data_IF_216073294460
#
_entry.id   IF_216073294460
#
_cell.length_a   1.000
_cell.length_b   1.000
_cell.length_c   1.000
_cell.angle_alpha   90.00
_cell.angle_beta   90.00
_cell.angle_gamma   90.00
#
_symmetry.space_group_name_H-M   'P 1'
#
loop_
_entity.id
_entity.type
_entity.pdbx_description
1 polymer ?
#
# COMPACT_ATOMS: atom_id res chain seq x y z
N UNK A 1 -1.42 -22.12 10.87
CA UNK A 1 -2.81 -21.99 10.40
C UNK A 1 -3.25 -23.15 9.32
N UNK A 2 -4.59 -23.48 9.20
CA UNK A 2 -5.23 -24.07 8.50
C UNK A 2 -4.66 -23.65 7.26
N UNK A 3 -5.02 -24.58 6.42
CA UNK A 3 -5.40 -23.79 4.90
C UNK A 3 -7.24 -23.29 4.65
N UNK A 4 -6.80 -22.39 3.92
CA UNK A 4 -8.61 -22.26 3.45
C UNK A 4 -9.43 -22.96 2.96
N UNK A 5 -10.76 -23.29 2.94
CA UNK A 5 -11.65 -24.23 2.76
C UNK A 5 -12.09 -24.09 1.00
N UNK A 6 -11.47 -24.58 -0.03
CA UNK A 6 -11.51 -24.64 -1.39
C UNK A 6 -13.66 -24.64 -1.40
N UNK A 7 -14.23 -23.32 -2.21
CA UNK A 7 -15.49 -23.52 -2.03
C UNK A 7 -16.34 -23.90 -3.46
N UNK A 8 -17.79 -24.18 -3.16
CA UNK A 8 -18.19 -24.82 -4.88
C UNK A 8 -18.28 -23.29 -5.40
N UNK A 9 -17.47 -23.13 -6.70
CA UNK A 9 -17.99 -22.02 -7.43
C UNK A 9 -19.58 -21.81 -8.33
N UNK A 10 -19.93 -20.93 -8.39
CA UNK A 10 -20.71 -20.84 -8.94
C UNK A 10 -20.25 -20.54 -10.81
N UNK A 11 -21.25 -20.51 -11.99
CA UNK A 11 -21.22 -19.90 -13.29
C UNK A 11 -21.06 -18.26 -12.78
N UNK A 12 -21.84 -17.85 -12.47
CA UNK A 12 -21.71 -16.27 -12.48
C UNK A 12 -21.95 -15.83 -11.27
N UNK A 13 -21.50 -14.53 -10.65
CA UNK A 13 -21.28 -13.36 -9.84
C UNK A 13 -22.00 -11.86 -10.31
N UNK A 14 -21.96 -10.82 -9.22
CA UNK A 14 -22.36 -9.96 -9.64
C UNK A 14 -20.57 -9.25 -10.01
N UNK A 15 -19.76 -9.29 -8.44
CA UNK A 15 -18.39 -8.72 -8.56
C UNK A 15 -17.37 -9.95 -8.49
N UNK A 16 -16.75 -9.83 -9.63
CA UNK A 16 -15.87 -10.98 -9.49
C UNK A 16 -14.10 -9.78 -8.93
N UNK A 17 -13.48 -9.91 -8.20
CA UNK A 17 -12.10 -9.30 -7.25
C UNK A 17 -11.12 -10.33 -7.48
N UNK A 18 -9.97 -9.78 -8.27
CA UNK A 18 -8.94 -10.34 -8.86
C UNK A 18 -8.05 -10.06 -7.62
N UNK A 19 -7.41 -10.55 -7.01
CA UNK A 19 -6.62 -10.89 -5.80
C UNK A 19 -6.97 -10.42 -4.40
N UNK A 20 -6.98 -11.05 -3.25
CA UNK A 20 -6.82 -11.13 -2.60
C UNK A 20 -6.31 -10.24 -0.93
N UNK A 21 -5.74 -9.31 -1.29
CA UNK A 21 -4.46 -8.30 -1.23
C UNK A 21 -5.50 -6.96 0.04
N UNK A 22 -5.23 -5.92 0.47
CA UNK A 22 -6.27 -5.46 1.33
C UNK A 22 -6.95 -4.65 0.82
N UNK A 23 -6.75 -3.99 -0.70
CA UNK A 23 -7.59 -3.38 -1.37
C UNK A 23 -8.72 -4.71 -1.87
N UNK A 24 -8.34 -5.65 -2.38
CA UNK A 24 -9.47 -6.45 -2.77
C UNK A 24 -10.07 -7.33 -1.67
N UNK A 25 -9.48 -7.58 -0.78
CA UNK A 25 -10.31 -7.93 0.79
C UNK A 25 -11.41 -7.26 0.86
N UNK A 26 -10.87 -5.44 1.01
CA UNK A 26 -12.31 -4.44 1.47
C UNK A 26 -13.06 -4.67 0.40
N UNK A 27 -12.58 -4.67 -0.88
CA UNK A 27 -13.75 -4.29 -1.93
C UNK A 27 -14.52 -5.69 -1.68
N UNK A 28 -13.97 -6.59 -1.87
CA UNK A 28 -15.00 -8.18 -1.77
C UNK A 28 -15.88 -8.45 -0.18
N UNK A 29 -14.89 -7.58 0.74
CA UNK A 29 -15.86 -7.75 1.61
C UNK A 29 -17.36 -6.85 2.03
N UNK A 30 -16.90 -5.62 1.52
CA UNK A 30 -17.86 -4.66 1.18
C UNK A 30 -19.06 -4.75 0.19
N UNK A 31 -18.34 -5.55 -0.93
CA UNK A 31 -19.41 -5.33 -1.89
C UNK A 31 -20.81 -7.16 -1.47
N UNK A 32 -19.80 -7.66 -0.56
CA UNK A 32 -20.82 -8.60 -0.04
C UNK A 32 -21.26 -8.45 0.97
N UNK A 33 -21.18 -7.42 1.80
CA UNK A 33 -22.06 -6.71 3.04
C UNK A 33 -23.51 -5.86 2.36
N UNK A 34 -23.08 -5.46 0.97
CA UNK A 34 -24.17 -4.76 0.31
C UNK A 34 -24.94 -5.70 -0.19
N UNK A 35 -24.90 -6.87 -0.21
CA UNK A 35 -26.15 -8.08 -0.82
C UNK A 35 -25.15 -8.79 -2.39
N UNK A 36 -24.18 -8.28 -2.73
CA UNK A 36 -23.81 -8.55 -4.18
C UNK A 36 -22.81 -9.93 -3.79
N UNK A 37 -23.63 -10.84 -5.22
CA UNK A 37 -22.54 -11.99 -5.01
C UNK A 37 -21.29 -11.97 -5.63
N UNK A 38 -20.22 -12.14 -4.56
CA UNK A 38 -18.89 -11.69 -4.89
C UNK A 38 -18.10 -12.57 -4.27
N UNK A 39 -17.18 -13.07 -5.87
CA UNK A 39 -16.18 -14.00 -5.54
C UNK A 39 -15.06 -13.11 -5.53
N UNK A 40 -13.78 -13.53 -4.35
CA UNK A 40 -12.20 -13.14 -4.26
C UNK A 40 -11.41 -14.45 -5.06
N UNK A 41 -10.79 -13.89 -5.97
CA UNK A 41 -9.68 -15.31 -6.83
C UNK A 41 -8.50 -14.55 -6.55
N UNK A 42 -8.19 -15.61 -5.35
CA UNK A 42 -6.26 -15.84 -5.11
C UNK A 42 -5.77 -15.87 -5.11
N UNK A 43 -4.48 -15.92 -6.17
CA UNK A 43 -3.60 -16.46 -6.71
C UNK A 43 -2.69 -17.55 -5.66
N UNK A 44 -2.31 -17.41 -4.86
CA UNK A 44 -1.63 -18.12 -3.38
C UNK A 44 -2.52 -18.78 -2.54
N UNK A 45 -2.02 -19.56 -1.51
CA UNK A 45 -2.55 -19.86 -0.67
C UNK A 45 -1.83 -18.72 0.58
N UNK A 46 -2.58 -18.89 1.68
CA UNK A 46 -2.24 -18.48 2.57
C UNK A 46 -2.10 -19.32 4.42
N UNK A 47 -0.92 -18.74 4.81
CA UNK A 47 -0.31 -17.40 4.66
C UNK A 47 0.97 -17.41 4.05
N UNK A 48 1.04 -15.87 3.19
CA UNK A 48 1.83 -15.43 2.33
C UNK A 48 2.64 -13.95 2.75
N UNK A 49 3.58 -14.06 2.09
CA UNK A 49 4.16 -12.82 2.43
C UNK A 49 4.51 -11.45 1.78
N UNK A 50 4.24 -10.89 2.12
CA UNK A 50 4.16 -9.35 1.07
C UNK A 50 4.96 -8.41 1.71
N UNK A 51 5.06 -6.78 1.44
CA UNK A 51 5.96 -6.34 1.98
C UNK A 51 4.75 -5.45 2.64
N UNK A 52 5.24 -4.70 3.27
CA UNK A 52 4.11 -3.01 3.56
C UNK A 52 3.65 -3.39 4.89
N UNK A 53 4.58 -3.10 6.30
CA UNK A 53 3.89 -3.42 7.23
C UNK A 53 3.46 -2.54 8.03
N UNK A 54 4.33 -1.28 7.93
CA UNK A 54 3.63 -0.24 8.50
C UNK A 54 2.34 0.55 8.19
N UNK A 55 1.61 0.29 8.94
CA UNK A 55 -0.03 1.42 8.82
C UNK A 55 -0.32 2.96 8.96
N UNK A 56 -0.66 3.93 8.47
CA UNK A 56 -0.93 4.93 9.27
C UNK A 56 -2.38 5.25 9.22
N UNK A 57 -2.59 6.18 10.34
CA UNK A 57 -3.86 6.39 11.13
C UNK A 57 -5.07 6.48 10.94
N UNK A 58 -5.24 7.02 9.64
CA UNK A 58 -6.54 7.02 8.73
C UNK A 58 -6.89 5.36 8.48
N UNK A 59 -5.65 4.49 8.27
CA UNK A 59 -6.38 3.13 8.25
C UNK A 59 -7.44 2.50 8.95
N UNK A 60 -7.60 3.57 10.16
CA UNK A 60 -8.57 2.86 11.09
C UNK A 60 -10.04 3.10 10.47
N UNK A 61 -10.52 4.14 9.82
CA UNK A 61 -11.58 4.19 9.76
C UNK A 61 -12.09 2.89 8.46
N UNK A 62 -11.29 2.77 7.62
CA UNK A 62 -11.57 1.43 7.10
C UNK A 62 -11.91 0.09 7.88
N UNK A 63 -10.93 0.03 8.48
CA UNK A 63 -10.82 -1.19 9.50
C UNK A 63 -11.61 -1.01 10.48
N UNK A 64 -13.06 0.12 10.71
CA UNK A 64 -13.67 0.22 12.12
C UNK A 64 -14.70 0.32 10.77
N UNK A 65 -15.07 0.50 9.73
CA UNK A 65 -15.98 -0.06 8.38
C UNK A 65 -16.45 -1.68 7.98
N UNK A 66 -15.05 -2.13 8.29
CA UNK A 66 -15.19 -3.73 7.98
C UNK A 66 -15.56 -4.52 9.10
N UNK A 67 -15.34 -3.51 10.27
CA UNK A 67 -15.76 -4.33 11.48
C UNK A 67 -14.51 -5.11 12.09
N UNK A 68 -13.21 -4.93 12.07
CA UNK A 68 -11.59 -5.35 12.34
C UNK A 68 -11.19 -4.65 13.46
N UNK A 69 -11.66 -3.42 14.12
CA UNK A 69 -11.09 -2.86 15.34
C UNK A 69 -10.83 -3.71 16.00
N UNK A 70 -11.45 -4.76 16.91
CA UNK A 70 -11.58 -5.43 17.69
C UNK A 70 -10.17 -6.49 17.79
N UNK A 71 -10.50 -7.20 16.50
CA UNK A 71 -9.55 -8.36 16.11
C UNK A 71 -8.19 -7.36 16.45
N UNK A 72 -8.35 -5.84 15.38
CA UNK A 72 -6.83 -5.07 15.98
C UNK A 72 -6.12 -4.92 17.07
N UNK A 73 -7.53 -4.60 18.34
CA UNK A 73 -7.24 -4.08 19.71
C UNK A 73 -6.62 -5.53 20.27
N UNK A 74 -7.02 -6.86 19.87
CA UNK A 74 -6.67 -8.15 21.08
C UNK A 74 -5.30 -8.71 20.13
N UNK A 75 -4.71 -8.18 18.70
CA UNK A 75 -3.73 -8.25 18.06
C UNK A 75 -2.44 -8.50 19.23
N UNK A 76 -1.10 -8.92 19.19
CA UNK A 76 -0.24 -8.35 19.45
C UNK A 76 1.15 -8.12 17.95
N UNK A 77 -0.12 -7.05 17.23
CA UNK A 77 1.36 -6.22 16.55
C UNK A 77 1.63 -5.17 17.46
N UNK A 78 2.28 -4.27 17.41
CA UNK A 78 3.00 -3.50 17.64
C UNK A 78 2.15 -1.98 17.64
N UNK A 79 1.85 -1.51 18.44
CA UNK A 79 1.38 -0.43 18.54
C UNK A 79 2.45 1.08 18.11
N UNK A 80 1.76 1.50 17.34
CA UNK A 80 2.90 2.84 16.56
C UNK A 80 1.97 4.21 16.80
N UNK A 81 2.50 5.11 17.43
CA UNK A 81 2.18 5.93 17.86
C UNK A 81 2.78 7.47 17.41
N UNK A 82 3.50 7.06 16.38
CA UNK A 82 4.69 7.95 15.41
C UNK A 82 6.16 7.25 14.59
N UNK A 83 6.06 8.38 13.99
CA UNK A 83 7.36 8.24 13.05
C UNK A 83 8.40 9.41 13.43
N UNK A 84 9.69 9.05 13.14
CA UNK A 84 10.87 9.80 13.61
C UNK A 84 11.79 9.79 12.38
N UNK A 85 12.31 10.89 11.68
CA UNK A 85 12.90 10.97 10.74
C UNK A 85 14.32 11.40 11.07
N UNK A 86 15.67 10.94 10.86
CA UNK A 86 17.06 10.99 10.42
C UNK A 86 17.57 11.92 9.65
N UNK A 87 17.60 12.95 9.99
CA UNK A 87 18.37 13.41 8.51
C UNK A 87 19.76 12.85 8.20
N UNK A 88 20.67 13.24 6.99
CA UNK A 88 21.52 13.21 6.17
C UNK A 88 22.74 13.19 7.37
N UNK A 89 22.95 13.54 8.12
CA UNK A 89 23.64 13.95 9.15
C UNK A 89 23.90 13.22 10.52
N UNK A 90 22.74 11.94 10.01
CA UNK A 90 22.23 11.01 11.22
C UNK A 90 21.86 12.16 12.47
N UNK A 91 21.26 13.14 12.56
CA UNK A 91 20.63 13.71 13.93
C UNK A 91 18.63 13.36 13.26
N UNK A 92 18.50 12.78 14.61
CA UNK A 92 17.16 12.71 14.65
C UNK A 92 16.10 13.59 15.07
N UNK A 93 15.02 13.44 14.14
CA UNK A 93 14.06 14.91 14.21
C UNK A 93 13.29 14.52 15.89
N UNK A 94 12.58 15.21 16.70
CA UNK A 94 11.31 14.99 17.29
C UNK A 94 10.42 13.83 16.73
N UNK A 95 9.88 13.20 17.57
CA UNK A 95 9.18 12.26 16.84
C UNK A 95 7.98 12.96 16.42
N UNK A 96 7.17 12.66 15.20
CA UNK A 96 6.13 12.97 14.85
C UNK A 96 5.10 12.20 15.77
N UNK A 97 4.26 12.83 16.82
CA UNK A 97 3.40 12.19 17.40
C UNK A 97 1.89 12.25 16.52
N UNK A 98 1.24 11.02 16.75
CA UNK A 98 0.10 11.39 16.01
C UNK A 98 -1.19 12.18 16.81
N UNK A 99 -1.26 11.84 17.38
CA UNK A 99 -2.15 12.79 19.16
C UNK A 99 -2.00 13.92 18.85
N UNK A 100 -0.80 14.76 18.91
CA UNK A 100 -0.14 15.92 18.96
C UNK A 100 -1.37 16.83 18.01
N UNK A 101 -2.15 16.34 17.39
CA UNK A 101 -2.76 17.14 16.57
C UNK A 101 -4.07 16.44 16.34
N UNK A 102 -4.32 15.45 17.04
CA UNK A 102 -5.55 14.90 16.93
C UNK A 102 -5.64 13.68 18.08
N UNK A 103 -5.92 14.32 19.31
CA UNK A 103 -6.08 13.78 20.11
C UNK A 103 -7.76 12.41 20.42
N UNK A 104 -7.73 11.09 19.48
CA UNK A 104 -8.52 10.32 19.49
C UNK A 104 -7.86 9.08 19.49
N UNK A 105 -8.72 8.14 19.32
CA UNK A 105 -8.58 6.49 19.17
C UNK A 105 -7.92 6.38 17.56
N UNK A 106 -7.82 7.19 16.87
CA UNK A 106 -7.91 6.95 15.74
C UNK A 106 -6.29 7.45 14.90
N UNK A 107 -5.67 8.05 16.16
CA UNK A 107 -4.68 8.53 16.02
C UNK A 107 -3.58 7.52 16.61
N UNK A 108 -3.83 6.23 17.02
CA UNK A 108 -2.59 5.30 17.09
C UNK A 108 -2.82 4.06 16.21
N UNK A 109 -2.01 3.82 15.19
CA UNK A 109 -2.36 2.59 14.36
C UNK A 109 -1.08 1.65 14.64
N UNK A 110 -1.12 0.33 13.82
CA UNK A 110 -0.15 -1.01 14.26
C UNK A 110 1.16 -0.64 13.43
N UNK A 111 1.68 -1.95 13.37
CA UNK A 111 2.97 -2.53 12.79
C UNK A 111 2.70 -3.83 12.47
N UNK A 112 2.06 -4.22 10.98
CA UNK A 112 1.53 -5.77 10.67
C UNK A 112 1.98 -6.69 10.33
N UNK A 113 1.86 -7.86 10.81
CA UNK A 113 2.82 -8.43 9.57
C UNK A 113 1.56 -8.87 8.45
N UNK A 114 2.07 -8.90 7.36
CA UNK A 114 1.32 -8.77 6.07
C UNK A 114 0.77 -10.14 6.10
N UNK A 115 1.46 -11.40 6.15
CA UNK A 115 0.48 -13.01 6.23
C UNK A 115 -0.73 -13.26 7.16
N UNK A 116 -0.55 -12.70 8.24
CA UNK A 116 -1.97 -12.55 9.05
C UNK A 116 -2.68 -11.36 9.11
N UNK A 117 -2.03 -10.46 8.71
CA UNK A 117 -3.66 -8.96 8.98
C UNK A 117 -3.57 -9.56 6.91
N UNK A 118 -3.31 -9.83 6.19
CA UNK A 118 -3.93 -10.10 4.92
C UNK A 118 -4.84 -11.06 4.52
N UNK A 119 -4.23 -11.86 5.87
CA UNK A 119 -5.46 -13.17 5.87
C UNK A 119 -6.67 -12.59 6.78
N UNK A 120 -6.60 -12.30 7.94
CA UNK A 120 -7.73 -11.42 8.98
C UNK A 120 -8.43 -10.66 7.71
N UNK A 121 -8.25 -10.09 6.50
CA UNK A 121 -8.88 -8.74 5.73
C UNK A 121 -9.72 -10.08 4.78
N UNK A 122 -9.17 -11.24 4.59
CA UNK A 122 -9.94 -12.09 3.31
C UNK A 122 -10.55 -13.22 3.89
N UNK A 123 -10.56 -13.29 5.58
CA UNK A 123 -11.03 -14.22 6.28
C UNK A 123 -12.67 -13.13 6.78
N UNK A 124 -12.63 -11.88 6.44
CA UNK A 124 -13.70 -11.38 7.16
C UNK A 124 -14.59 -11.16 5.19
N UNK A 125 -13.71 -11.27 4.33
CA UNK A 125 -14.80 -11.24 2.77
C UNK A 125 -16.10 -12.58 3.00
N UNK A 126 -15.17 -13.20 3.85
CA UNK A 126 -16.07 -14.75 4.13
C UNK A 126 -17.06 -14.69 5.05
N UNK A 127 -16.69 -13.85 6.44
CA UNK A 127 -17.55 -13.27 7.13
C UNK A 127 -18.75 -12.28 6.78
N UNK A 128 -18.83 -11.66 5.88
CA UNK A 128 -19.66 -11.04 5.27
C UNK A 128 -20.50 -11.65 3.97
N UNK A 129 -19.79 -12.98 3.59
CA UNK A 129 -21.17 -13.72 2.76
C UNK A 129 -19.96 -13.38 1.26
N UNK A 130 -18.98 -13.36 0.78
CA UNK A 130 -18.56 -13.29 -0.08
C UNK A 130 -17.85 -14.58 0.20
N UNK A 131 -17.47 -14.99 -1.39
CA UNK A 131 -16.80 -16.36 -1.56
C UNK A 131 -15.51 -15.96 -2.10
N UNK A 132 -14.69 -17.34 -1.38
CA UNK A 132 -12.87 -16.72 -1.49
C UNK A 132 -12.38 -18.27 -2.15
N UNK A 133 -11.66 -18.02 -2.76
CA UNK A 133 -11.31 -18.75 -3.52
C UNK A 133 -9.58 -19.02 -3.36
N UNK A 134 -8.56 -19.17 -3.45
CA UNK A 134 -7.02 -19.55 -2.96
C UNK A 134 -6.50 -20.81 -3.91
N UNK A 135 -5.73 -20.57 -4.48
CA UNK A 135 -5.02 -21.11 -5.46
C UNK A 135 -5.41 -21.32 -7.07
N UNK A 136 -6.23 -19.94 -7.12
CA UNK A 136 -6.86 -19.39 -8.35
C UNK A 136 -6.21 -18.32 -9.09
N UNK A 137 -5.22 -18.49 -10.31
CA UNK A 137 -5.13 -17.96 -11.16
C UNK A 137 -5.84 -17.16 -11.99
N UNK A 138 -6.43 -15.68 -11.94
CA UNK A 138 -6.64 -15.26 -13.28
C UNK A 138 -6.02 -15.11 -14.24
N UNK A 139 -6.24 -15.41 -15.32
CA UNK A 139 -5.59 -15.58 -16.45
C UNK A 139 -5.58 -14.78 -17.64
N UNK A 140 -7.42 -14.33 -17.94
CA UNK A 140 -7.58 -13.27 -18.77
C UNK A 140 -9.19 -12.91 -17.78
N UNK A 141 -9.17 -11.54 -18.36
CA UNK A 141 -10.09 -10.75 -18.40
C UNK A 141 -11.19 -11.31 -19.14
N UNK A 142 -12.31 -11.58 -19.39
CA UNK A 142 -13.24 -11.69 -20.95
C UNK A 142 -13.96 -10.20 -21.03
N UNK A 143 -14.40 -9.98 -22.16
CA UNK A 143 -15.08 -8.85 -22.99
C UNK A 143 -15.94 -9.07 -24.19
N UNK A 144 -16.95 -8.28 -23.60
CA UNK A 144 -18.02 -8.52 -24.95
C UNK A 144 -17.81 -7.18 -25.29
N UNK A 145 -17.38 -6.47 -26.67
CA UNK A 145 -16.85 -5.41 -27.05
C UNK A 145 -15.67 -4.67 -25.99
N UNK A 146 -16.24 -3.31 -24.90
CA UNK A 146 -15.33 -2.93 -24.17
C UNK A 146 -15.85 -3.14 -22.73
N UNK A 147 -17.39 -3.86 -22.59
CA UNK A 147 -17.42 -4.28 -21.51
C UNK A 147 -16.71 -5.25 -20.54
N UNK A 148 -16.05 -5.52 -19.72
CA UNK A 148 -15.50 -6.88 -19.40
C UNK A 148 -16.99 -7.48 -18.44
N UNK A 149 -16.94 -8.54 -19.11
CA UNK A 149 -18.02 -9.54 -18.48
C UNK A 149 -17.74 -10.74 -18.01
N UNK A 150 -16.45 -11.27 -17.38
CA UNK A 150 -16.28 -12.27 -16.91
C UNK A 150 -14.96 -12.61 -16.65
N UNK A 151 -14.30 -13.24 -16.03
CA UNK A 151 -12.82 -13.97 -16.38
C UNK A 151 -12.41 -15.17 -16.38
N UNK A 152 -11.27 -15.61 -17.07
CA UNK A 152 -10.72 -16.94 -17.57
C UNK A 152 -9.62 -17.06 -15.98
N UNK A 153 -9.98 -18.15 -14.95
CA UNK A 153 -9.33 -18.29 -14.03
C UNK A 153 -8.79 -20.17 -14.09
N UNK A 154 -7.30 -19.97 -13.65
CA UNK A 154 -6.58 -21.50 -13.72
C UNK A 154 -6.98 -21.86 -12.12
N UNK A 155 -7.56 -22.79 -11.95
CA UNK A 155 -7.83 -23.68 -10.38
C UNK A 155 -6.86 -24.40 -10.55
N UNK A 156 -6.35 -24.80 -9.16
CA UNK A 156 -5.41 -25.93 -8.88
C UNK A 156 -5.98 -26.29 -7.95
N UNK A 157 -5.71 -28.22 -7.84
CA UNK A 157 -6.71 -28.48 -6.82
C UNK A 157 -6.10 -30.30 -6.98
N UNK A 158 -5.37 -30.60 -6.03
CA UNK A 158 -4.60 -31.76 -5.78
C UNK A 158 -3.93 -31.86 -6.80
N UNK A 159 -3.17 -30.54 -7.45
CA UNK A 159 -1.61 -30.96 -8.43
C UNK A 159 -2.63 -30.35 -9.46
N UNK A 160 -3.77 -30.99 -10.15
CA UNK A 160 -4.50 -30.93 -11.37
C UNK A 160 -5.13 -29.07 -11.23
N UNK A 161 -4.34 -29.23 -12.53
CA UNK A 161 -4.91 -27.42 -13.25
C UNK A 161 -6.18 -27.52 -14.29
N UNK A 162 -7.79 -26.95 -14.04
CA UNK A 162 -8.33 -26.61 -14.70
C UNK A 162 -8.56 -25.05 -15.08
N UNK A 163 -8.52 -24.94 -16.20
CA UNK A 163 -9.30 -23.59 -16.66
C UNK A 163 -10.86 -23.43 -16.50
N UNK A 164 -11.38 -22.30 -15.69
CA UNK A 164 -12.91 -22.24 -15.74
C UNK A 164 -13.05 -20.47 -16.59
N UNK A 165 -14.55 -20.88 -17.07
CA UNK A 165 -14.31 -19.06 -17.27
C UNK A 165 -15.80 -18.59 -16.26
N UNK A 166 -15.73 -17.56 -15.66
CA UNK A 166 -16.90 -17.32 -14.79
C UNK A 166 -17.28 -15.76 -15.06
N UNK A 167 -18.52 -15.84 -15.42
CA UNK A 167 -19.13 -14.53 -15.59
C UNK A 167 -18.96 -13.35 -14.63
N UNK A 168 -19.24 -12.53 -14.61
CA UNK A 168 -19.80 -11.38 -13.75
C UNK A 168 -20.20 -10.16 -14.82
N UNK A 169 -20.97 -9.07 -13.52
CA UNK A 169 -21.39 -7.68 -14.21
C UNK A 169 -20.01 -6.73 -13.97
N UNK A 170 -18.95 -7.02 -12.92
CA UNK A 170 -17.98 -6.14 -12.90
C UNK A 170 -16.26 -7.16 -12.24
N UNK A 171 -15.78 -7.00 -13.34
CA UNK A 171 -14.03 -6.98 -12.31
C UNK A 171 -13.31 -6.34 -12.04
N UNK A 172 -13.24 -6.44 -10.55
CA UNK A 172 -11.92 -5.61 -9.83
C UNK A 172 -10.74 -6.23 -9.89
N UNK A 173 -9.75 -5.46 -10.51
CA UNK A 173 -8.40 -5.91 -10.86
C UNK A 173 -7.92 -5.40 -9.04
N UNK A 174 -7.40 -5.96 -8.14
CA UNK A 174 -6.62 -6.00 -7.11
C UNK A 174 -5.38 -6.92 -7.10
N UNK A 175 -4.69 -7.03 -8.15
CA UNK A 175 -3.42 -7.63 -8.18
C UNK A 175 -2.16 -7.17 -7.67
N UNK A 176 -2.37 -5.71 -7.00
CA UNK A 176 -0.99 -5.18 -6.48
C UNK A 176 -0.16 -4.66 -8.13
N UNK A 177 1.39 -4.77 -7.44
CA UNK A 177 1.90 -4.38 -8.58
C UNK A 177 2.14 -5.44 -9.32
N UNK A 178 1.44 -6.54 -9.44
CA UNK A 178 1.39 -6.86 -11.09
C UNK A 178 0.36 -5.99 -11.90
N UNK A 179 -0.50 -5.35 -11.84
CA UNK A 179 -1.21 -4.57 -12.03
C UNK A 179 -1.68 -4.89 -13.60
N UNK A 180 -2.79 -5.90 -13.40
CA UNK A 180 -2.89 -6.94 -14.54
C UNK A 180 -3.74 -6.63 -15.48
N UNK A 181 -4.99 -5.98 -15.33
CA UNK A 181 -5.46 -5.38 -16.33
C UNK A 181 -5.04 -4.09 -16.83
N UNK A 182 -4.70 -3.44 -15.83
CA UNK A 182 -3.26 -2.13 -16.14
C UNK A 182 -2.72 -2.42 -17.16
N UNK A 183 -2.24 -3.33 -17.13
CA UNK A 183 -0.69 -3.73 -18.28
C UNK A 183 -1.17 -4.36 -19.68
N UNK A 184 -2.52 -5.30 -19.32
CA UNK A 184 -2.97 -5.64 -20.63
C UNK A 184 -3.71 -4.29 -21.02
N UNK A 185 -4.46 -3.73 -20.99
CA UNK A 185 -5.12 -2.68 -21.64
C UNK A 185 -3.79 -1.82 -22.24
N UNK A 186 -2.82 -1.64 -21.84
CA UNK A 186 -1.67 -0.55 -22.03
C UNK A 186 -2.39 0.50 -21.52
N UNK A 187 -2.75 0.83 -20.24
CA UNK A 187 -2.77 2.17 -19.49
C UNK A 187 -1.87 2.37 -18.42
N UNK A 188 -0.87 1.30 -17.74
CA UNK A 188 0.07 1.25 -16.93
C UNK A 188 1.31 2.52 -17.42
N UNK A 189 1.48 3.41 -16.88
CA UNK A 189 2.69 4.43 -17.07
C UNK A 189 3.58 4.25 -15.77
N UNK A 190 4.81 4.13 -16.28
CA UNK A 190 5.89 4.65 -15.10
C UNK A 190 5.97 5.92 -14.63
N UNK A 191 6.54 5.79 -13.09
CA UNK A 191 6.62 7.76 -13.14
C UNK A 191 8.46 7.62 -13.39
N UNK A 192 8.57 8.77 -14.31
CA UNK A 192 9.83 8.95 -14.64
C UNK A 192 10.70 9.38 -13.35
N UNK A 193 10.21 10.14 -12.87
CA UNK A 193 10.63 10.83 -11.28
C UNK A 193 11.71 9.65 -10.44
N UNK A 194 10.87 9.21 -9.89
CA UNK A 194 10.73 7.80 -8.82
C UNK A 194 11.48 6.46 -9.72
N UNK A 195 12.84 6.56 -9.99
CA UNK A 195 13.08 5.35 -10.60
C UNK A 195 14.06 4.69 -9.13
N UNK A 196 13.12 4.10 -8.54
CA UNK A 196 13.89 3.49 -7.31
C UNK A 196 14.11 2.09 -6.74
N UNK A 197 15.19 1.95 -6.13
CA UNK A 197 15.33 0.15 -6.14
C UNK A 197 15.23 0.01 -4.19
N UNK A 198 15.00 -0.80 -3.97
CA UNK A 198 14.93 -1.48 -2.76
C UNK A 198 15.40 -2.98 -2.31
N UNK A 199 16.31 -3.06 -1.41
CA UNK A 199 16.86 -3.93 -0.68
C UNK A 199 16.28 -3.80 0.58
N UNK A 200 15.76 -5.33 1.04
CA UNK A 200 15.43 -5.47 2.04
C UNK A 200 15.38 -6.51 3.29
N UNK A 201 15.38 -6.55 4.51
CA UNK A 201 15.19 -8.20 4.86
C UNK A 201 14.30 -7.70 6.63
N UNK A 202 14.60 -9.02 7.24
CA UNK A 202 13.74 -9.12 8.64
C UNK A 202 15.33 -9.43 9.86
N UNK A 203 15.04 -8.60 10.94
CA UNK A 203 16.17 -9.00 11.76
C UNK A 203 15.40 -9.21 12.86
N UNK A 204 15.47 -10.01 13.73
CA UNK A 204 15.57 -10.59 15.30
C UNK A 204 16.43 -9.67 16.02
N UNK A 205 16.28 -9.34 17.01
CA UNK A 205 17.04 -8.91 18.51
C UNK A 205 17.52 -7.42 18.06
N UNK A 206 16.80 -6.79 16.78
CA UNK A 206 17.59 -5.16 16.54
C UNK A 206 16.85 -4.46 17.90
N UNK A 207 18.04 -3.25 18.33
CA UNK A 207 17.89 -2.70 19.17
C UNK A 207 16.34 -1.02 19.15
N UNK A 208 15.33 -2.18 19.76
CA UNK A 208 14.34 -1.10 19.76
C UNK A 208 13.91 0.31 20.57
N UNK A 209 13.87 1.39 20.54
CA UNK A 209 13.24 2.71 21.71
C UNK A 209 12.36 1.73 22.79
N UNK A 210 12.09 2.34 23.43
CA UNK A 210 11.38 1.81 24.54
C UNK A 210 9.89 2.90 24.85
N UNK A 211 9.53 2.42 25.10
CA UNK A 211 8.35 2.84 25.77
C UNK A 211 7.09 3.70 24.71
N UNK A 212 6.76 4.40 24.29
CA UNK A 212 5.98 5.09 23.54
C UNK A 212 6.48 4.97 21.97
N UNK A 213 7.68 4.85 22.10
CA UNK A 213 8.06 4.87 20.81
C UNK A 213 9.13 3.64 20.40
N UNK A 214 8.84 2.31 20.99
CA UNK A 214 8.69 0.89 20.73
C UNK A 214 8.15 0.31 19.71
N UNK A 215 7.48 1.11 19.38
CA UNK A 215 6.36 0.52 17.61
C UNK A 215 6.97 1.77 16.53
N UNK A 216 7.64 2.82 16.89
CA UNK A 216 7.44 3.82 15.88
C UNK A 216 8.53 3.26 14.51
N UNK A 217 8.11 4.19 13.32
CA UNK A 217 8.28 3.63 12.11
C UNK A 217 9.77 4.69 12.19
N UNK A 218 10.82 4.04 12.28
CA UNK A 218 12.29 5.44 11.97
C UNK A 218 12.73 5.33 10.45
N UNK A 219 12.74 6.22 9.67
CA UNK A 219 13.52 6.58 8.74
C UNK A 219 14.54 7.76 8.56
N UNK A 220 15.69 7.17 8.02
CA UNK A 220 17.12 7.41 7.95
C UNK A 220 17.56 7.92 6.81
N UNK A 221 17.93 8.54 6.35
CA UNK A 221 18.59 9.41 5.23
C UNK A 221 20.03 8.97 5.34
N UNK A 222 21.21 8.62 4.58
CA UNK A 222 22.61 8.08 3.94
C UNK A 222 22.95 9.80 3.81
N UNK A 223 24.07 10.32 4.07
CA UNK A 223 24.41 10.99 3.15
C UNK A 223 24.27 11.39 2.00
N UNK A 224 24.05 12.51 1.36
CA UNK A 224 23.96 13.30 0.39
C UNK A 224 22.52 12.78 -0.31
N UNK A 225 21.58 12.04 0.97
CA UNK A 225 20.50 11.83 0.56
C UNK A 225 20.92 10.39 -0.32
N UNK A 226 21.62 9.60 -0.81
CA UNK A 226 21.85 9.06 -1.60
C UNK A 226 20.85 7.70 -2.26
N UNK A 227 20.52 7.57 -0.53
CA UNK A 227 19.68 6.34 -0.33
C UNK A 227 18.98 6.72 1.37
N UNK A 228 17.82 5.76 2.03
CA UNK A 228 17.46 5.79 3.48
C UNK A 228 17.10 4.72 3.58
N UNK A 229 17.12 4.27 4.78
CA UNK A 229 16.61 2.86 5.79
C UNK A 229 15.25 3.58 6.30
N UNK A 230 14.68 2.16 6.08
CA UNK A 230 13.46 2.05 7.05
C UNK A 230 13.72 1.04 8.17
N UNK A 231 13.31 1.35 9.19
CA UNK A 231 13.38 0.73 10.66
C UNK A 231 11.90 0.31 11.07
N UNK A 232 11.16 -1.10 10.61
CA UNK A 232 9.74 -1.07 11.15
C UNK A 232 9.67 -2.41 12.25
N UNK A 233 9.59 -2.14 13.51
CA UNK A 233 8.91 -3.24 14.65
C UNK A 233 8.47 -3.87 14.14
N UNK A 234 8.02 -5.03 14.22
CA UNK A 234 6.89 -6.16 14.28
C UNK A 234 6.89 -6.68 15.58
N UNK A 235 5.85 -8.29 15.79
CA UNK A 235 6.03 -9.08 16.33
C UNK A 235 7.22 -9.59 16.38
N UNK A 236 7.18 -10.62 17.59
CA UNK A 236 8.24 -11.73 17.74
C UNK A 236 9.59 -11.13 17.97
N UNK A 237 10.01 -9.77 18.80
CA UNK A 237 11.24 -9.30 18.40
C UNK A 237 11.91 -8.98 17.22
N UNK A 238 10.95 -9.06 16.13
CA UNK A 238 12.03 -8.73 14.27
C UNK A 238 11.29 -7.37 13.91
N UNK A 239 12.34 -6.76 13.59
CA UNK A 239 12.35 -5.56 12.95
C UNK A 239 12.57 -5.71 11.22
N UNK A 240 11.49 -5.13 10.00
CA UNK A 240 11.62 -5.23 9.16
C UNK A 240 12.98 -3.83 8.51
N UNK A 241 13.77 -4.33 8.19
CA UNK A 241 14.75 -3.38 7.51
C UNK A 241 14.89 -3.46 6.37
N UNK A 242 14.81 -2.39 5.46
CA UNK A 242 15.14 -2.10 3.93
C UNK A 242 16.32 -0.52 3.80
N UNK A 243 16.47 -0.79 2.80
CA UNK A 243 17.23 0.71 2.27
C UNK A 243 16.55 1.00 0.61
N UNK A 244 16.70 1.94 0.46
CA UNK A 244 15.52 2.42 -0.89
C UNK A 244 16.99 3.86 -1.53
N UNK A 245 17.56 3.48 -2.55
CA UNK A 245 17.74 4.88 -3.18
C UNK A 245 17.87 4.75 -4.96
N UNK A 246 17.89 5.21 -4.94
CA UNK A 246 17.95 5.39 -6.95
C UNK A 246 18.44 3.85 -7.24
N UNK A 247 17.48 3.45 -8.42
CA UNK A 247 18.28 2.26 -8.69
C UNK A 247 19.33 2.25 -9.41
N UNK A 248 19.62 3.04 -10.03
CA UNK A 248 21.19 3.08 -10.52
C UNK A 248 21.84 2.91 -9.99
N UNK A 249 21.59 3.79 -8.92
CA UNK A 249 22.85 3.56 -7.82
C UNK A 249 22.94 2.22 -6.67
N UNK A 250 21.54 1.67 -6.41
CA UNK A 250 21.69 1.02 -5.68
C UNK A 250 21.96 -0.56 -6.33
N UNK A 251 21.34 -0.28 -7.67
CA UNK A 251 22.27 -2.00 -8.38
C UNK A 251 22.75 -1.76 -9.69
N UNK A 252 23.80 -0.53 -9.25
CA UNK A 252 25.22 -0.51 -10.35
C UNK A 252 25.97 -1.89 -10.95
N UNK A 253 26.65 -2.30 -11.76
CA UNK A 253 27.41 -3.25 -12.07
C UNK A 253 28.11 -3.82 -11.50
N UNK A 254 28.10 -4.93 -11.17
CA UNK A 254 29.09 -5.94 -10.21
C UNK A 254 28.92 -5.88 -8.63
N UNK A 255 27.94 -4.71 -8.29
CA UNK A 255 27.30 -5.09 -6.57
C UNK A 255 26.14 -6.41 -6.53
N UNK A 256 26.56 -7.39 -5.58
CA UNK A 256 25.48 -8.18 -5.13
C UNK A 256 24.63 -7.21 -4.14
N UNK A 257 22.92 -7.59 -3.81
CA UNK A 257 22.03 -7.19 -3.02
C UNK A 257 23.14 -6.70 -1.51
N UNK A 258 24.02 -8.08 -0.95
CA UNK A 258 24.24 -8.09 -0.18
C UNK A 258 25.31 -7.07 0.48
N UNK A 259 26.35 -7.22 -0.79
CA UNK A 259 27.24 -5.67 -0.82
C UNK A 259 26.63 -4.74 -1.11
N UNK A 260 25.83 -3.90 -1.73
CA UNK A 260 25.25 -3.11 -1.42
C UNK A 260 24.57 -2.57 0.04
N UNK A 261 23.59 -3.40 0.22
CA UNK A 261 23.19 -3.13 1.58
C UNK A 261 24.24 -2.86 3.15
N UNK A 262 24.99 -3.74 2.80
CA UNK A 262 25.96 -3.26 3.55
C UNK A 262 26.96 -2.29 3.22
N UNK A 263 27.16 -1.64 2.19
CA UNK A 263 27.40 -0.59 1.70
C UNK A 263 27.03 0.43 2.38
N UNK A 264 25.80 0.44 1.79
CA UNK A 264 24.56 1.25 3.21
C UNK A 264 24.42 1.50 4.26
N UNK A 265 24.45 0.35 4.87
CA UNK A 265 24.52 0.31 6.11
C UNK A 265 25.89 1.22 7.01
N UNK A 266 27.06 0.90 6.18
CA UNK A 266 28.15 1.21 7.03
C UNK A 266 27.93 3.11 6.52
N UNK A 267 27.31 3.38 5.61
CA UNK A 267 27.03 4.68 5.78
C UNK A 267 25.76 5.45 6.77
N UNK A 268 25.22 4.41 7.49
CA UNK A 268 24.14 4.96 8.23
C UNK A 268 24.51 4.37 9.77
N UNK A 269 25.37 4.62 10.30
CA UNK A 269 25.86 4.84 11.56
C UNK A 269 24.18 4.41 12.59
N UNK A 270 23.43 5.65 12.39
CA UNK A 270 22.26 4.74 13.07
C UNK A 270 21.51 3.51 13.27
N UNK A 271 21.53 3.20 11.99
CA UNK A 271 20.90 2.14 11.35
C UNK A 271 22.13 0.79 11.77
N UNK A 272 23.23 0.89 12.03
CA UNK A 272 24.12 0.05 12.33
C UNK A 272 24.61 -0.24 13.71
N UNK A 273 23.79 0.96 14.59
CA UNK A 273 24.02 0.70 16.05
C UNK A 273 23.07 -0.36 16.21
N UNK A 274 21.48 0.15 15.54
CA UNK A 274 20.61 -0.91 16.27
C UNK A 274 20.48 -2.50 15.61
N UNK A 275 20.84 -2.41 14.62
CA UNK A 275 21.76 -3.94 14.08
C UNK A 275 22.91 -4.76 14.95
N UNK A 276 23.45 -4.26 15.38
CA UNK A 276 25.03 -4.74 16.30
C UNK A 276 24.82 -6.27 16.96
N UNK A 277 23.80 -6.27 17.27
CA UNK A 277 23.02 -7.66 18.22
C UNK A 277 22.45 -8.31 17.12
N UNK A 278 22.24 -7.64 16.39
CA UNK A 278 20.63 -8.16 15.63
C UNK A 278 21.05 -9.74 14.47
N UNK A 279 20.13 -10.50 14.29
CA UNK A 279 20.46 -11.85 13.48
C UNK A 279 20.01 -11.57 12.66
N UNK A 280 19.95 -11.88 10.88
CA UNK A 280 19.10 -11.54 9.89
C UNK A 280 18.66 -13.04 9.93
N UNK A 281 17.14 -12.99 9.39
CA UNK A 281 16.28 -14.33 9.84
C UNK A 281 15.56 -14.81 8.64
N UNK A 282 15.87 -13.69 7.60
CA UNK A 282 15.29 -13.97 6.14
C UNK A 282 16.55 -13.10 5.03
N UNK A 283 16.84 -14.18 3.91
CA UNK A 283 17.51 -13.24 2.80
C UNK A 283 17.20 -12.63 2.28
N UNK A 284 17.80 -11.99 2.07
CA UNK A 284 17.87 -10.44 1.15
C UNK A 284 16.83 -10.57 0.51
N UNK A 285 15.82 -9.42 -0.24
CA UNK A 285 14.87 -9.58 -0.82
C UNK A 285 15.00 -8.20 -1.61
N UNK A 286 14.82 -8.01 -2.88
CA UNK A 286 14.58 -6.67 -3.65
C UNK A 286 13.40 -6.29 -4.64
N UNK A 287 13.22 -5.19 -4.87
CA UNK A 287 12.43 -4.73 -6.09
C UNK A 287 12.77 -3.54 -6.59
N UNK A 288 12.47 -3.22 -7.72
CA UNK A 288 13.17 -1.97 -8.29
C UNK A 288 11.85 -1.50 -9.40
N UNK A 289 11.89 -0.32 -9.53
CA UNK A 289 11.23 0.47 -10.72
C UNK A 289 9.68 0.15 -10.50
N UNK A 290 9.10 0.72 -9.18
CA UNK A 290 8.26 0.18 -8.67
C UNK A 290 6.84 1.51 -8.76
N UNK A 291 7.32 2.86 -9.07
CA UNK A 291 6.39 3.64 -8.88
C UNK A 291 5.81 3.53 -10.31
N UNK A 292 4.59 3.98 -10.50
CA UNK A 292 3.72 3.91 -11.44
C UNK A 292 1.91 4.27 -11.20
N UNK A 293 1.58 4.66 -12.52
CA UNK A 293 0.00 5.24 -12.63
C UNK A 293 -0.71 4.06 -13.69
N UNK A 294 -1.97 4.18 -13.43
CA UNK A 294 -2.85 3.80 -14.70
C UNK A 294 -3.63 5.33 -14.89
N UNK A 295 -3.41 5.54 -16.49
CA UNK A 295 -4.13 6.67 -16.81
C UNK A 295 -5.50 6.54 -17.21
N UNK A 296 -6.35 5.01 -16.84
CA UNK A 296 -7.42 5.05 -16.87
C UNK A 296 -7.49 4.06 -15.58
N UNK A 297 -8.17 3.91 -15.07
CA UNK A 297 -8.42 3.10 -13.10
C UNK A 297 -10.12 2.61 -13.16
N UNK A 298 -10.60 3.09 -14.16
CA UNK A 298 -11.95 2.31 -14.64
C UNK A 298 -12.53 2.07 -16.42
N UNK A 299 -13.24 1.62 -16.41
CA UNK A 299 -13.99 1.17 -17.33
C UNK A 299 -15.51 0.61 -17.57
N UNK A 300 -16.02 0.29 -18.82
CA UNK A 300 -17.31 -0.33 -18.28
C UNK A 300 -17.11 -1.95 -18.65
N UNK A 301 -17.52 -2.09 -17.08
CA UNK A 301 -17.96 -3.44 -16.05
C UNK A 301 -16.58 -3.51 -15.79
N UNK A 302 -15.44 -2.50 -15.40
CA UNK A 302 -14.11 -3.00 -14.52
C UNK A 302 -13.77 -1.99 -13.58
N UNK A 303 -12.75 -2.22 -12.72
CA UNK A 303 -12.38 -1.23 -11.74
C UNK A 303 -10.62 -1.70 -11.33
N UNK A 304 -10.18 -0.78 -11.25
CA UNK A 304 -8.50 -0.99 -11.20
C UNK A 304 -8.64 -0.14 -9.73
N UNK A 305 -8.41 -1.08 -8.23
CA UNK A 305 -7.68 -0.62 -6.88
C UNK A 305 -6.62 -0.95 -6.51
N UNK A 306 -6.15 -0.17 -5.58
CA UNK A 306 -4.90 -0.11 -4.49
C UNK A 306 -3.50 -0.14 -5.34
N UNK A 307 -2.85 -1.42 -5.54
CA UNK A 307 -1.51 -0.77 -6.46
C UNK A 307 -1.81 -1.18 -8.22
N UNK A 308 -2.79 -2.25 -8.28
CA UNK A 308 -3.24 -1.86 -9.40
C UNK A 308 -3.61 -0.68 -10.03
N UNK A 309 -3.74 0.29 -9.26
CA UNK A 309 -4.11 1.65 -9.90
C UNK A 309 -2.88 2.71 -9.47
N UNK A 310 -1.83 2.32 -9.29
CA UNK A 310 -0.60 2.91 -9.31
C UNK A 310 -0.42 2.35 -7.72
N UNK A 311 1.13 2.48 -7.91
CA UNK A 311 1.83 2.63 -6.61
C UNK A 311 2.81 3.91 -6.55
N UNK A 312 3.37 4.71 -5.36
CA UNK A 312 4.37 6.24 -5.30
C UNK A 312 5.60 5.21 -4.81
N UNK A 313 5.80 5.19 -3.67
CA UNK A 313 6.88 5.00 -3.05
C UNK A 313 6.53 4.51 -1.12
N UNK A 314 7.62 3.61 -0.72
CA UNK A 314 7.34 3.51 0.36
C UNK A 314 7.83 4.22 1.56
N UNK A 315 8.15 5.07 1.68
CA UNK A 315 8.76 6.20 2.76
C UNK A 315 7.66 6.68 3.32
N UNK A 316 6.51 7.16 3.05
CA UNK A 316 5.76 7.56 4.47
C UNK A 316 4.29 6.06 4.35
N UNK A 317 4.42 4.88 4.17
CA UNK A 317 3.65 3.92 4.35
C UNK A 317 2.02 4.18 4.12
N UNK A 318 2.18 4.98 2.71
CA UNK A 318 0.73 4.96 2.74
C UNK A 318 0.17 4.07 1.68
N UNK A 319 0.60 2.99 1.32
CA UNK A 319 0.68 2.07 0.30
C UNK A 319 -0.94 1.25 0.57
N UNK A 320 -0.82 0.66 2.17
CA UNK A 320 -1.90 -0.14 2.62
C UNK A 320 -2.97 0.96 2.78
N UNK A 321 -3.00 1.90 3.30
CA UNK A 321 -3.86 3.16 3.29
C UNK A 321 -4.83 3.31 2.53
N UNK A 322 -4.12 3.51 1.15
CA UNK A 322 -4.44 3.63 -0.28
C UNK A 322 -5.13 2.65 -0.90
N UNK A 323 -4.64 1.32 -0.68
CA UNK A 323 -5.52 -0.15 -1.09
C UNK A 323 -6.49 -0.40 -0.60
N UNK A 324 -6.90 -0.15 1.02
CA UNK A 324 -8.05 -0.06 2.05
C UNK A 324 -8.98 1.24 1.12
N UNK A 325 -8.63 2.31 1.02
CA UNK A 325 -9.93 3.39 1.04
C UNK A 325 -10.01 3.42 -0.90
N UNK A 326 -9.07 2.90 -1.29
CA UNK A 326 -9.63 2.55 -2.90
C UNK A 326 -10.76 1.54 -3.08
N UNK A 327 -10.18 0.72 -2.48
CA UNK A 327 -11.20 -0.84 -1.91
C UNK A 327 -12.56 0.26 -1.71
N UNK A 328 -12.75 0.68 -0.11
CA UNK A 328 -13.95 0.96 0.05
C UNK A 328 -14.80 1.91 -0.79
N UNK A 329 -13.76 3.12 -1.31
CA UNK A 329 -14.59 3.64 -2.84
C UNK A 329 -14.52 2.93 -3.80
N UNK A 330 -14.87 2.34 -4.38
CA UNK A 330 -14.93 1.17 -5.30
C UNK A 330 -15.84 0.44 -5.33
N UNK A 331 -16.27 -0.17 -3.90
CA UNK A 331 -17.00 -1.54 -3.36
C UNK A 331 -18.72 -0.29 -3.53
N UNK A 332 -18.32 0.94 -2.68
CA UNK A 332 -19.78 1.83 -2.85
C UNK A 332 -20.35 2.33 -4.25
N UNK A 333 -19.54 2.69 -5.19
CA UNK A 333 -19.60 2.88 -6.56
C UNK A 333 -20.18 1.69 -7.30
N UNK A 334 -19.62 0.54 -6.91
CA UNK A 334 -20.09 -0.73 -7.25
C UNK A 334 -21.44 -1.06 -7.32
N UNK A 335 -21.96 -0.99 -5.71
CA UNK A 335 -22.54 -1.12 -5.50
C UNK A 335 -24.01 0.16 -6.11
N UNK A 336 -23.76 1.09 -6.08
CA UNK A 336 -24.69 2.15 -6.70
C UNK A 336 -25.06 1.81 -8.35
N UNK A 337 -23.68 1.54 -8.72
CA UNK A 337 -24.10 1.23 -10.18
C UNK A 337 -24.66 0.29 -11.03
N UNK A 338 -24.75 -1.23 -9.77
CA UNK A 338 -25.25 -2.23 -9.74
C UNK A 338 -26.68 -2.25 -9.77
N UNK A 339 -27.00 -1.28 -8.66
CA UNK A 339 -28.60 -1.04 -8.47
C UNK A 339 -29.27 -0.13 -9.16
N UNK A 340 -28.21 0.96 -10.04
CA UNK A 340 -28.75 1.36 -11.07
C UNK A 340 -29.07 0.75 -12.37
N UNK A 341 -27.89 -0.22 -12.62
CA UNK A 341 -28.08 -0.84 -13.56
C UNK A 341 -26.98 -0.19 -15.14
N UNK A 342 -26.08 0.66 -14.17
CA UNK A 342 -25.51 1.26 -14.86
C UNK A 342 -23.80 0.81 -15.05
N UNK A 343 -23.39 0.32 -15.50
CA UNK A 343 -21.98 -0.32 -15.45
C UNK A 343 -20.93 0.40 -16.35
N UNK A 344 -21.53 1.86 -16.92
CA UNK A 344 -20.34 3.03 -17.14
C UNK A 344 -19.40 2.79 -16.82
N UNK A 345 -18.56 3.44 -17.70
CA UNK A 345 -17.16 4.25 -16.77
C UNK A 345 -17.32 5.43 -15.76
N UNK A 346 -18.23 5.84 -15.71
CA UNK A 346 -19.08 7.08 -15.21
C UNK A 346 -19.55 6.52 -13.96
N UNK A 347 -20.11 5.62 -14.11
CA UNK A 347 -20.62 5.26 -12.71
C UNK A 347 -20.14 4.54 -11.90
N UNK A 348 -19.01 3.71 -12.49
CA UNK A 348 -18.31 3.15 -11.73
C UNK A 348 -16.89 3.88 -11.15
N UNK A 349 -16.89 5.15 -11.56
CA UNK A 349 -15.40 5.98 -11.45
C UNK A 349 -15.79 7.38 -11.12
N UNK A 350 -17.03 7.56 -9.93
CA UNK A 350 -17.39 9.22 -9.28
C UNK A 350 -16.40 9.25 -8.11
N UNK A 351 -15.71 8.54 -7.50
CA UNK A 351 -15.08 8.64 -6.31
C UNK A 351 -13.50 8.82 -7.17
N UNK A 352 -13.02 8.60 -8.57
CA UNK A 352 -11.67 8.83 -8.79
C UNK A 352 -11.04 10.08 -8.60
N UNK A 353 -11.87 11.38 -8.96
CA UNK A 353 -10.82 12.15 -8.90
C UNK A 353 -10.79 13.07 -7.58
N UNK A 354 -11.47 12.93 -6.60
CA UNK A 354 -11.14 12.64 -4.91
C UNK A 354 -9.58 11.74 -4.72
N UNK A 355 -9.72 10.70 -5.22
CA UNK A 355 -8.76 9.92 -4.70
C UNK A 355 -7.41 9.56 -5.50
N UNK A 356 -7.24 10.58 -7.28
CA UNK A 356 -6.10 11.10 -7.54
C UNK A 356 -6.04 12.41 -6.91
N UNK A 357 -6.82 13.28 -6.68
CA UNK A 357 -6.14 14.76 -5.97
C UNK A 357 -5.45 14.03 -4.27
N UNK A 358 -5.81 13.12 -3.60
CA UNK A 358 -5.07 12.72 -3.04
C UNK A 358 -3.57 11.75 -2.70
N UNK A 359 -3.63 10.72 -3.88
CA UNK A 359 -2.98 10.05 -4.41
C UNK A 359 -1.71 11.15 -4.55
N UNK A 360 -1.78 12.50 -5.74
CA UNK A 360 -1.02 13.03 -5.38
C UNK A 360 -0.73 14.19 -4.91
N UNK A 361 -1.40 14.16 -3.43
CA UNK A 361 -0.53 15.15 -2.76
C UNK A 361 0.70 14.10 -1.47
N UNK A 362 0.36 12.92 -1.62
CA UNK A 362 1.35 12.01 -1.53
C UNK A 362 2.43 11.92 -1.86
N UNK A 363 2.20 12.33 -3.46
CA UNK A 363 3.09 12.15 -5.04
C UNK A 363 3.96 13.29 -4.56
N UNK A 364 3.64 14.64 -4.27
CA UNK A 364 4.24 15.73 -4.13
C UNK A 364 5.40 15.55 -2.67
N UNK A 365 4.19 14.96 -1.87
CA UNK A 365 5.06 14.97 -0.39
C UNK A 365 6.50 13.85 -0.96
N UNK A 366 6.60 12.88 -1.76
CA UNK A 366 7.39 12.45 -2.04
C UNK A 366 8.75 13.01 -2.95
N UNK A 367 7.95 13.68 -4.11
CA UNK A 367 9.15 14.29 -4.54
C UNK A 367 9.76 15.33 -3.47
N UNK A 368 8.76 16.03 -2.74
CA UNK A 368 9.82 16.75 -1.70
C UNK A 368 10.97 16.18 -0.93
N UNK A 369 10.63 14.66 -0.52
CA UNK A 369 11.51 14.24 0.19
C UNK A 369 12.82 13.83 -0.52
N UNK A 370 12.69 13.50 -1.71
CA UNK A 370 13.92 12.97 -2.41
C UNK A 370 14.37 14.32 -3.20
N UNK A 371 13.53 15.58 -3.19
CA UNK A 371 14.33 16.58 -3.96
C UNK A 371 15.90 17.22 -3.57
N UNK A 372 16.91 17.31 -3.54
CA UNK A 372 18.36 17.42 -3.06
C UNK A 372 18.54 18.74 -2.10
N UNK A 373 17.53 19.98 -2.40
CA UNK A 373 17.84 20.78 -1.67
C UNK A 373 17.11 21.11 -0.97
N UNK A 374 15.84 20.62 -1.00
CA UNK A 374 14.71 20.98 0.08
C UNK A 374 14.86 20.17 1.31
N UNK A 375 14.45 20.56 2.42
CA UNK A 375 14.47 19.83 3.74
C UNK A 375 13.18 20.59 4.44
N UNK A 376 12.79 19.88 4.68
CA UNK A 376 11.26 19.95 5.70
C UNK A 376 11.59 20.27 7.05
N UNK A 377 12.56 20.15 7.62
CA UNK A 377 13.11 20.93 8.83
C UNK A 377 13.16 22.36 8.61
N UNK A 378 13.83 21.98 7.55
CA UNK A 378 14.35 24.03 7.10
C UNK A 378 12.76 24.48 7.03
N UNK A 379 12.21 24.21 6.23
CA UNK A 379 10.42 24.48 5.56
C UNK A 379 9.95 25.04 6.52
N UNK A 380 9.78 23.88 7.78
CA UNK A 380 8.70 23.73 8.60
C UNK A 380 9.24 24.93 10.04
N UNK A 381 10.53 24.95 9.59
CA UNK A 381 11.05 26.32 10.63
C UNK A 381 10.63 27.56 10.03
N UNK A 382 10.70 28.04 8.77
CA UNK A 382 10.17 28.65 8.18
C UNK A 382 9.20 29.13 7.64
N UNK A 383 7.90 28.25 8.02
CA UNK A 383 6.75 28.19 7.81
C UNK A 383 5.94 27.33 8.72
N UNK A 384 5.58 27.54 9.96
CA UNK A 384 5.72 27.11 10.93
C UNK A 384 3.67 26.68 11.17
N UNK A 385 2.96 27.42 10.20
CA UNK A 385 2.00 27.22 9.96
C UNK A 385 1.24 26.28 9.11
N UNK A 386 2.69 25.22 8.30
CA UNK A 386 2.38 24.42 7.39
C UNK A 386 2.54 22.84 8.42
N UNK A 387 2.92 23.05 9.84
CA UNK A 387 3.52 22.16 10.34
C UNK A 387 2.32 21.00 10.02
N UNK A 388 0.82 21.23 10.60
CA UNK A 388 -0.88 21.07 10.70
C UNK A 388 -0.81 20.15 9.26
N UNK A 389 -0.80 20.58 7.97
CA UNK A 389 -0.52 19.97 6.71
C UNK A 389 -0.28 18.81 6.45
N UNK A 390 1.72 19.10 6.98
CA UNK A 390 2.66 17.70 6.85
C UNK A 390 2.22 16.70 7.84
N UNK A 391 1.56 17.22 8.70
CA UNK A 391 0.20 16.06 9.74
C UNK A 391 -0.38 15.22 9.14
N UNK A 392 -1.23 15.92 8.51
CA UNK A 392 -2.77 15.52 8.25
C UNK A 392 -1.92 14.46 7.44
N UNK A 393 -0.74 14.36 6.31
CA UNK A 393 -0.26 13.81 5.53
C UNK A 393 0.29 12.76 5.88
N UNK A 394 0.98 13.02 6.91
CA UNK A 394 1.85 11.92 7.71
C UNK A 394 0.48 11.01 7.99
N UNK A 395 -0.77 11.24 8.83
CA UNK A 395 -1.55 10.45 8.70
C UNK A 395 -2.40 9.79 8.08
N UNK A 396 -2.84 10.49 6.72
CA UNK A 396 -3.66 9.88 5.64
C UNK A 396 -4.75 10.69 5.94
N UNK A 397 -5.13 12.06 6.79
CA UNK A 397 -6.37 13.05 6.37
C UNK A 397 -6.00 13.65 5.62
N UNK A 398 -6.27 13.12 4.35
CA UNK A 398 -5.23 13.69 3.11
C UNK A 398 -7.42 14.25 2.06
N UNK A 399 -8.04 13.67 2.31
CA UNK A 399 -9.77 13.70 1.88
C UNK A 399 -10.14 15.04 2.36
N UNK A 400 -9.81 16.14 2.83
CA UNK A 400 -10.45 17.43 3.32
C UNK A 400 -9.27 18.89 2.57
N UNK A 401 -10.26 19.69 1.99
CA UNK A 401 -9.26 20.74 1.95
C UNK A 401 -8.56 21.43 2.30
N UNK A 402 -7.59 22.02 2.35
CA UNK A 402 -6.70 22.83 2.32
C UNK A 402 -5.29 22.00 2.63
N UNK A 403 -5.27 20.54 2.83
CA UNK A 403 -4.27 20.28 2.64
C UNK A 403 -2.81 20.39 1.99
N UNK A 404 -3.43 20.44 1.07
CA UNK A 404 -2.72 20.67 -0.38
C UNK A 404 -1.76 22.71 -0.79
N UNK A 405 -2.20 23.25 0.32
CA UNK A 405 -1.58 24.50 0.10
C UNK A 405 -0.03 24.46 0.94
N UNK A 406 0.53 23.67 1.48
CA UNK A 406 2.13 23.68 1.70
C UNK A 406 2.84 23.70 0.86
N UNK A 407 2.07 23.19 -0.80
CA UNK A 407 3.02 22.64 -2.04
C UNK A 407 2.88 23.98 -2.52
N UNK A 408 1.84 25.14 -2.31
CA UNK A 408 1.92 26.45 -3.18
C UNK A 408 3.25 27.21 -2.40
N UNK A 409 3.71 27.09 -1.31
CA UNK A 409 4.76 27.31 -0.54
C UNK A 409 5.97 26.91 -0.57
N UNK A 410 5.98 25.58 -0.89
CA UNK A 410 7.43 24.92 -1.53
C UNK A 410 7.87 25.39 -3.12
N UNK A 411 6.98 25.72 -3.72
CA UNK A 411 7.46 26.33 -5.07
C UNK A 411 8.12 25.71 -5.56
N UNK A 412 9.26 26.34 -6.57
CA UNK A 412 10.27 25.25 -7.41
C UNK A 412 11.48 24.48 -6.68
N UNK A 413 10.97 23.77 -5.43
CA UNK A 413 11.53 23.37 -4.81
C UNK A 413 10.84 20.96 -5.11
N UNK A 414 9.73 21.32 -5.87
CA UNK A 414 8.87 20.04 -6.61
C UNK A 414 9.45 20.29 -8.21
N UNK A 415 9.02 19.07 -8.43
CA UNK A 415 9.01 19.12 -10.19
C UNK A 415 7.93 19.61 -10.78
N UNK A 416 7.85 19.78 -12.01
CA UNK A 416 6.88 20.92 -12.54
C UNK A 416 5.56 20.13 -12.82
N UNK A 417 4.11 20.40 -12.68
CA UNK A 417 3.14 20.76 -12.16
C UNK A 417 2.54 19.17 -13.47
N UNK A 418 2.99 18.84 -14.51
CA UNK A 418 3.09 17.73 -15.34
C UNK A 418 3.35 16.55 -15.05
N UNK A 419 3.69 16.86 -14.00
CA UNK A 419 4.09 15.00 -13.32
C UNK A 419 2.99 14.63 -12.29
N UNK A 420 2.07 15.08 -12.14
CA UNK A 420 0.90 15.33 -11.50
C UNK A 420 0.04 14.10 -12.31
N UNK A 421 -0.95 13.31 -11.56
CA UNK A 421 -1.53 12.27 -12.25
C UNK A 421 -2.66 13.29 -13.10
N UNK A 422 -2.80 13.37 -14.28
CA UNK A 422 -3.60 14.54 -14.55
C UNK A 422 -4.79 13.75 -15.16
N UNK A 423 -6.04 14.92 -14.83
CA UNK A 423 -7.90 14.28 -15.29
C UNK A 423 -7.68 13.74 -16.09
#
# INVERSE_FOLDING_TARGET
MTRMPQPELQDRYDVIVIGGGPAGATTGALTAEHGHSTLVLERSDFPRFHVGESLIPETYWTLKRLGLLEQMRASSYPKKYSVQFFSEGMNPSAPFYFDEYKDCESSQTWQVWRDSFDRMLLDNVSAKGGTVQTEAHVIDVLFDGDQAVGVKVRLTSNGERVDREIACSVVVDATGQSAFLATRLGVKDSDPCLRMGTIWSYFENARRDAGRDEGATLIMQTPEKKSWFWFIPLQDNVASVGVTGNMQYMFSKGSSPTETFQRELDRCPAMAERLVDATRVRDLLTTKDYSYYAKQAVGPGWVLVGDSFGFIDPVYSTGVFLALKSGEFAADAIHDALNAGDLTAASLGDWQDSYRDAVNLFRKLVYAFYAPDFSFGKFLKAHPQYRANVTDMLIGDVFKPGVGDIFDAMGDSLPPSDWTLTK
#
